data_IF_169839054606
#
_entry.id   IF_169839054606
#
_cell.length_a   1.000
_cell.length_b   1.000
_cell.length_c   1.000
_cell.angle_alpha   90.00
_cell.angle_beta   90.00
_cell.angle_gamma   90.00
#
_symmetry.space_group_name_H-M   'P 1'
#
loop_
_entity.id
_entity.type
_entity.pdbx_description
1 polymer ?
#
# COMPACT_ATOMS: atom_id res chain seq x y z
N UNK A 1 -31.19 -42.78 -16.18
CA UNK A 1 -29.55 -42.40 -15.87
C UNK A 1 -29.25 -41.04 -15.89
N UNK A 2 -29.87 -40.45 -16.77
CA UNK A 2 -29.58 -38.79 -16.78
C UNK A 2 -30.38 -38.03 -16.25
N UNK A 3 -31.77 -38.17 -16.16
CA UNK A 3 -32.71 -36.95 -15.00
C UNK A 3 -31.94 -37.18 -13.16
N UNK A 4 -31.84 -38.30 -13.36
CA UNK A 4 -30.68 -38.71 -11.90
C UNK A 4 -29.91 -38.00 -12.13
N UNK A 5 -28.98 -38.15 -12.72
CA UNK A 5 -27.73 -37.05 -12.57
C UNK A 5 -27.89 -35.70 -13.14
N UNK A 6 -28.78 -35.14 -13.79
CA UNK A 6 -29.22 -33.70 -13.17
C UNK A 6 -29.63 -33.43 -12.19
N UNK A 7 -30.64 -34.18 -11.47
CA UNK A 7 -31.05 -33.58 -10.30
C UNK A 7 -29.72 -33.97 -9.41
N UNK A 8 -28.79 -34.46 -9.61
CA UNK A 8 -28.04 -34.71 -8.20
C UNK A 8 -26.88 -33.56 -8.65
N UNK A 9 -26.61 -33.06 -9.48
CA UNK A 9 -25.68 -32.15 -10.41
C UNK A 9 -26.47 -30.68 -9.74
N UNK A 10 -27.69 -30.26 -9.94
CA UNK A 10 -28.67 -29.25 -9.56
C UNK A 10 -28.36 -29.02 -7.73
N UNK A 11 -28.18 -30.08 -7.24
CA UNK A 11 -28.69 -29.99 -5.60
C UNK A 11 -26.46 -29.52 -5.07
N UNK A 12 -25.87 -30.20 -5.82
CA UNK A 12 -25.04 -29.68 -5.73
C UNK A 12 -23.83 -28.47 -5.86
N UNK A 13 -24.84 -28.13 -6.99
CA UNK A 13 -24.93 -26.77 -7.81
C UNK A 13 -24.96 -25.60 -6.89
N UNK A 14 -26.45 -26.00 -6.03
CA UNK A 14 -26.96 -25.22 -5.63
C UNK A 14 -26.56 -25.24 -3.63
N UNK A 15 -26.10 -26.20 -3.30
CA UNK A 15 -25.13 -26.18 -2.26
C UNK A 15 -23.75 -25.18 -2.61
N UNK A 16 -23.49 -25.32 -3.45
CA UNK A 16 -22.32 -24.61 -3.85
C UNK A 16 -21.86 -23.27 -3.77
N UNK A 17 -23.27 -22.94 -4.44
CA UNK A 17 -23.85 -21.08 -4.30
C UNK A 17 -24.49 -20.75 -2.86
N UNK A 18 -25.03 -21.04 -1.90
CA UNK A 18 -25.21 -21.28 -0.76
C UNK A 18 -23.82 -21.08 0.14
N UNK A 19 -23.02 -22.13 -0.25
CA UNK A 19 -21.89 -21.92 0.28
C UNK A 19 -20.95 -20.87 0.09
N UNK A 20 -20.92 -20.52 -0.97
CA UNK A 20 -20.27 -19.28 -1.56
C UNK A 20 -20.80 -18.00 -0.78
N UNK A 21 -21.95 -17.90 -0.61
CA UNK A 21 -22.40 -16.82 -0.07
C UNK A 21 -22.44 -16.79 1.56
N UNK A 22 -22.66 -17.75 1.95
CA UNK A 22 -22.18 -18.13 3.46
C UNK A 22 -20.88 -18.09 4.02
N UNK A 23 -19.79 -18.79 3.12
CA UNK A 23 -18.38 -19.44 3.73
C UNK A 23 -17.53 -18.43 2.94
N UNK A 24 -17.70 -18.13 1.78
CA UNK A 24 -16.36 -17.44 0.83
C UNK A 24 -16.12 -16.10 1.61
N UNK A 25 -14.32 -15.72 1.82
CA UNK A 25 -14.24 -15.39 2.00
C UNK A 25 -13.56 -14.05 0.91
N UNK A 26 -14.08 -14.63 -0.31
CA UNK A 26 -13.80 -13.97 -1.25
C UNK A 26 -14.41 -12.60 -1.21
N UNK A 27 -15.72 -12.43 -0.76
CA UNK A 27 -16.31 -10.75 -0.06
C UNK A 27 -15.69 -10.09 0.62
N UNK A 28 -14.70 -10.61 1.15
CA UNK A 28 -13.56 -9.95 2.05
C UNK A 28 -12.34 -9.32 0.73
N UNK A 29 -12.51 -9.75 -0.29
CA UNK A 29 -11.62 -9.45 -1.20
C UNK A 29 -11.68 -8.94 -1.66
N UNK A 30 -13.54 -8.85 -2.12
CA UNK A 30 -13.50 -7.63 -3.33
C UNK A 30 -14.01 -6.29 -2.03
N UNK A 31 -14.72 -6.58 -0.99
CA UNK A 31 -14.42 -5.15 -0.09
C UNK A 31 -13.35 -4.81 0.06
N UNK A 32 -12.13 -5.62 0.24
CA UNK A 32 -10.73 -5.28 0.48
C UNK A 32 -10.05 -4.33 -0.39
N UNK A 33 -10.48 -4.98 -1.72
CA UNK A 33 -10.31 -4.35 -2.88
C UNK A 33 -11.07 -2.99 -3.30
N UNK A 34 -12.35 -3.01 -2.85
CA UNK A 34 -13.17 -1.41 -2.84
C UNK A 34 -12.51 -0.62 -1.38
N UNK A 35 -11.96 -1.21 -0.02
CA UNK A 35 -11.44 -0.36 0.42
C UNK A 35 -10.12 -0.04 0.34
N UNK A 36 -9.00 -0.74 -0.51
CA UNK A 36 -8.29 0.07 -0.86
C UNK A 36 -7.76 1.24 -1.99
N UNK A 37 -9.16 0.71 -3.00
CA UNK A 37 -9.52 2.55 -3.73
C UNK A 37 -9.51 3.66 -2.74
N UNK A 38 -10.19 3.33 -1.51
CA UNK A 38 -10.38 4.39 -0.75
C UNK A 38 -9.12 4.78 0.10
N UNK A 39 -7.87 3.67 0.28
CA UNK A 39 -6.80 4.43 0.90
C UNK A 39 -6.01 5.22 -0.12
N UNK A 40 -6.08 6.67 0.26
CA UNK A 40 -5.23 7.56 -0.99
C UNK A 40 -3.96 6.91 -0.49
N UNK A 41 -3.40 6.49 -1.73
CA UNK A 41 -2.22 6.42 -2.17
C UNK A 41 -1.44 7.20 -1.40
N UNK A 42 -0.93 6.61 -0.03
CA UNK A 42 0.24 7.05 0.37
C UNK A 42 1.22 7.07 -0.14
N UNK A 43 1.56 8.24 -0.78
CA UNK A 43 1.95 9.21 -1.76
C UNK A 43 3.14 8.13 -1.90
N UNK A 44 4.19 6.94 -2.14
CA UNK A 44 5.08 6.81 -1.71
C UNK A 44 6.61 7.43 -1.59
N UNK A 45 6.24 8.43 -2.25
CA UNK A 45 6.78 9.69 -1.94
C UNK A 45 6.83 10.57 -0.24
N UNK A 46 5.82 10.93 0.05
CA UNK A 46 5.05 11.21 1.33
C UNK A 46 5.66 10.26 2.33
N UNK A 47 5.49 8.64 2.15
CA UNK A 47 5.75 7.78 3.34
C UNK A 47 7.98 7.93 3.02
N UNK A 48 8.47 8.06 1.68
CA UNK A 48 9.40 8.12 1.73
C UNK A 48 9.89 9.59 2.43
N UNK A 49 9.30 10.69 2.45
CA UNK A 49 9.69 11.64 2.65
C UNK A 49 9.61 12.02 4.45
N UNK A 50 8.60 10.82 5.01
CA UNK A 50 8.85 10.81 6.51
C UNK A 50 10.14 10.06 7.13
N UNK A 51 10.28 9.11 6.04
CA UNK A 51 11.26 8.37 6.28
C UNK A 51 12.31 8.70 6.78
N UNK A 52 12.82 9.78 5.48
CA UNK A 52 13.86 10.23 5.15
C UNK A 52 14.27 11.52 6.71
N UNK A 53 13.21 12.37 6.92
CA UNK A 53 12.33 13.26 7.88
C UNK A 53 13.16 12.62 9.26
N UNK A 54 12.61 11.68 9.53
CA UNK A 54 12.89 10.52 10.60
C UNK A 54 14.30 9.64 10.81
N UNK A 55 15.06 9.73 9.93
CA UNK A 55 16.63 9.25 9.81
C UNK A 55 17.05 10.53 9.81
N UNK A 56 17.02 12.01 9.57
CA UNK A 56 17.50 13.20 9.71
C UNK A 56 17.69 13.20 11.05
N UNK A 57 16.30 13.49 11.79
CA UNK A 57 16.30 13.56 13.31
C UNK A 57 17.32 12.63 14.41
N UNK A 58 17.04 11.41 13.92
CA UNK A 58 17.91 10.33 14.23
C UNK A 58 19.60 10.91 14.09
N UNK A 59 20.36 10.82 12.68
CA UNK A 59 21.59 11.71 12.52
C UNK A 59 21.68 12.59 13.85
N UNK A 60 20.97 13.49 13.66
CA UNK A 60 20.93 15.27 14.69
C UNK A 60 20.82 15.17 16.04
N UNK A 61 20.04 14.00 16.65
CA UNK A 61 20.29 13.33 18.07
C UNK A 61 21.28 12.79 18.55
N UNK A 62 21.89 11.77 17.16
CA UNK A 62 23.05 10.44 17.81
C UNK A 62 24.33 11.10 17.57
N UNK A 63 24.45 12.24 16.38
CA UNK A 63 25.85 12.77 15.65
C UNK A 63 26.10 14.49 16.73
N UNK A 64 25.30 14.68 17.23
CA UNK A 64 24.84 16.17 17.92
C UNK A 64 25.03 17.24 16.47
N UNK A 65 25.18 17.32 15.06
CA UNK A 65 25.27 17.69 14.24
C UNK A 65 23.88 18.88 14.29
N UNK A 66 24.31 20.50 13.83
CA UNK A 66 23.20 21.45 14.00
C UNK A 66 22.31 20.89 13.03
N UNK A 67 21.16 21.55 13.38
CA UNK A 67 20.01 21.55 11.86
C UNK A 67 20.07 22.22 11.36
N UNK A 68 20.66 23.31 10.52
CA UNK A 68 21.82 23.37 9.42
C UNK A 68 22.13 22.40 8.61
N UNK A 69 23.41 21.62 9.43
CA UNK A 69 23.86 20.47 8.78
C UNK A 69 23.28 19.44 8.39
N UNK A 70 22.08 18.90 9.09
CA UNK A 70 21.44 18.22 8.75
C UNK A 70 20.81 18.18 7.51
N UNK A 71 20.02 19.56 7.48
CA UNK A 71 19.22 20.22 6.43
C UNK A 71 19.86 20.11 5.04
N UNK A 72 21.30 20.67 5.45
CA UNK A 72 22.68 20.72 3.92
C UNK A 72 22.45 19.29 3.38
N UNK A 73 22.70 18.47 4.06
CA UNK A 73 22.84 17.06 4.32
C UNK A 73 21.33 16.19 3.09
N UNK A 74 20.85 16.59 3.61
CA UNK A 74 19.24 16.05 3.06
C UNK A 74 18.96 16.85 1.86
N UNK A 75 19.43 18.04 1.61
CA UNK A 75 19.24 18.83 0.40
C UNK A 75 20.16 18.55 -0.68
N UNK A 76 21.31 18.00 -0.40
CA UNK A 76 22.13 17.48 -1.28
C UNK A 76 21.43 16.15 -1.99
N UNK A 77 21.48 15.67 -0.54
CA UNK A 77 20.64 13.89 -1.04
C UNK A 77 19.46 14.01 -2.05
N UNK A 78 18.97 14.81 -1.76
CA UNK A 78 17.62 15.22 -2.44
C UNK A 78 18.21 15.63 -3.92
N UNK A 79 19.16 16.68 -4.28
CA UNK A 79 19.35 16.54 -5.39
C UNK A 79 20.40 15.31 -6.18
N UNK A 80 20.82 14.71 -5.47
CA UNK A 80 21.33 13.25 -6.25
C UNK A 80 20.46 12.15 -6.51
N UNK A 81 19.51 12.25 -6.10
CA UNK A 81 18.67 11.25 -6.52
C UNK A 81 18.01 10.76 -7.81
N UNK A 82 18.21 9.93 -8.82
CA UNK A 82 17.51 8.99 -9.64
C UNK A 82 16.38 10.33 -10.27
N UNK A 83 16.73 10.89 -11.53
CA UNK A 83 15.30 11.73 -12.09
C UNK A 83 13.77 11.41 -11.54
N UNK A 84 13.88 10.02 -11.60
CA UNK A 84 12.49 9.50 -11.67
C UNK A 84 12.41 9.63 -9.87
N UNK A 85 12.61 9.65 -9.12
CA UNK A 85 12.40 10.10 -7.63
C UNK A 85 12.49 11.83 -7.78
N UNK A 86 13.34 12.81 -8.05
CA UNK A 86 13.21 13.78 -8.54
C UNK A 86 11.98 14.28 -8.91
N UNK A 87 11.26 13.84 -10.00
CA UNK A 87 9.95 14.35 -10.82
C UNK A 87 9.28 14.10 -9.39
N UNK A 88 9.15 12.76 -8.91
CA UNK A 88 7.71 12.84 -8.06
C UNK A 88 7.92 13.56 -6.83
N UNK A 89 8.66 13.96 -6.12
CA UNK A 89 9.09 14.36 -4.71
C UNK A 89 8.67 15.88 -4.70
N UNK A 90 7.48 16.06 -3.77
CA UNK A 90 6.84 17.18 -3.65
C UNK A 90 8.15 18.51 -3.31
N UNK A 91 8.71 19.80 -3.88
CA UNK A 91 9.41 20.66 -4.19
C UNK A 91 8.77 21.17 -2.80
N UNK A 92 9.78 21.16 -1.35
CA UNK A 92 9.65 22.05 -0.09
C UNK A 92 9.51 23.09 -0.33
N UNK A 93 8.18 23.48 0.02
CA UNK A 93 8.01 25.59 0.03
C UNK A 93 8.49 25.78 1.34
#
# INVERSE_FOLDING_TARGET
MTAHVAVVFTRYMLLAVEQRENQDLRSIGELFYLTIDELPDLQFLEALHLVLLQFAELIQKNCLLSEQAVQLMLDSFLQELPSLWAESLPKSS
#
